data_IF_312841718291
#
_entry.id   IF_312841718291
#
_cell.length_a   1.000
_cell.length_b   1.000
_cell.length_c   1.000
_cell.angle_alpha   90.00
_cell.angle_beta   90.00
_cell.angle_gamma   90.00
#
_symmetry.space_group_name_H-M   'P 1'
#
loop_
_entity.id
_entity.type
_entity.pdbx_description
1 polymer ?
#
# COMPACT_ATOMS: atom_id res chain seq x y z
N UNK A 1 -9.72 -7.02 -26.99
CA UNK A 1 -8.41 -6.25 -27.37
C UNK A 1 -8.02 -6.01 -26.49
N UNK A 2 -6.59 -6.56 -26.00
CA UNK A 2 -5.55 -6.13 -25.34
C UNK A 2 -4.66 -4.37 -25.57
N UNK A 3 -4.51 -3.92 -24.98
CA UNK A 3 -4.09 -2.65 -24.70
C UNK A 3 -2.42 -3.13 -24.71
N UNK A 4 -1.59 -2.70 -25.61
CA UNK A 4 -0.18 -2.72 -24.96
C UNK A 4 -0.23 -1.84 -23.18
N UNK A 5 -0.82 -1.61 -22.52
CA UNK A 5 -0.89 -1.11 -21.37
C UNK A 5 -1.30 -1.98 -20.63
N UNK A 6 -2.50 -2.86 -20.36
CA UNK A 6 -2.91 -3.79 -19.96
C UNK A 6 -2.07 -4.57 -18.79
N UNK A 7 -0.75 -5.35 -19.32
CA UNK A 7 0.22 -6.03 -18.64
C UNK A 7 0.76 -4.96 -17.67
N UNK A 8 0.55 -3.98 -18.01
CA UNK A 8 1.53 -2.46 -16.07
C UNK A 8 0.67 -2.32 -15.53
N UNK A 9 -0.90 -2.05 -15.98
CA UNK A 9 -2.01 -1.55 -15.43
C UNK A 9 -2.37 -2.88 -14.01
N UNK A 10 -2.34 -4.32 -14.81
CA UNK A 10 -2.50 -5.16 -13.70
C UNK A 10 -1.06 -5.98 -12.89
N UNK A 11 0.07 -5.34 -13.44
CA UNK A 11 1.06 -5.31 -12.39
C UNK A 11 1.48 -4.23 -11.11
N UNK A 12 1.06 -3.05 -12.00
CA UNK A 12 0.75 -1.68 -10.97
C UNK A 12 -0.65 -1.76 -9.92
N UNK A 13 -1.40 -2.75 -10.04
CA UNK A 13 -2.58 -3.07 -9.53
C UNK A 13 -2.18 -4.39 -8.14
N UNK A 14 -1.47 -5.27 -8.56
CA UNK A 14 -1.09 -6.20 -7.70
C UNK A 14 0.07 -5.26 -6.56
N UNK A 15 1.00 -4.79 -7.18
CA UNK A 15 2.00 -3.57 -6.43
C UNK A 15 1.25 -3.00 -5.31
N UNK A 16 -0.09 -2.23 -6.39
CA UNK A 16 -0.56 -1.71 -4.65
C UNK A 16 -1.46 -2.20 -3.62
N UNK A 17 -1.70 -4.04 -4.21
CA UNK A 17 -2.48 -4.85 -3.32
C UNK A 17 -1.27 -5.17 -2.89
N UNK A 18 -0.15 -5.35 -2.97
CA UNK A 18 1.06 -5.99 -2.09
C UNK A 18 1.45 -4.77 -0.70
N UNK A 19 1.61 -3.74 -1.01
CA UNK A 19 1.25 -2.39 -0.64
C UNK A 19 0.79 -2.05 0.94
N UNK A 20 -0.64 -2.15 0.33
CA UNK A 20 -2.16 -2.76 1.01
C UNK A 20 -1.67 -3.94 2.31
N UNK A 21 -1.19 -4.65 1.57
CA UNK A 21 -1.38 -5.80 2.77
C UNK A 21 0.15 -5.43 3.92
N UNK A 22 1.08 -4.75 3.51
CA UNK A 22 2.74 -4.34 4.04
C UNK A 22 2.43 -3.40 5.26
N UNK A 23 1.37 -2.43 4.89
CA UNK A 23 0.73 -1.43 5.60
C UNK A 23 -0.26 -2.07 6.44
N UNK A 24 -0.85 -2.99 6.25
CA UNK A 24 -1.77 -3.67 7.09
C UNK A 24 -1.11 -4.36 8.55
N UNK A 25 0.31 -5.33 7.72
CA UNK A 25 0.75 -5.77 8.42
C UNK A 25 1.50 -4.78 9.89
N UNK A 26 2.43 -3.77 9.18
CA UNK A 26 3.01 -2.90 10.03
C UNK A 26 1.89 -2.04 11.17
N UNK A 27 1.10 -2.27 10.60
CA UNK A 27 0.06 -1.46 11.60
C UNK A 27 -0.68 -2.79 12.59
N UNK A 28 -0.82 -3.47 12.33
CA UNK A 28 -0.90 -5.13 13.15
C UNK A 28 0.13 -4.74 14.09
N UNK A 29 1.34 -4.71 14.05
CA UNK A 29 2.60 -5.21 14.18
C UNK A 29 2.80 -4.02 15.75
N UNK A 30 2.49 -2.61 15.24
CA UNK A 30 2.12 -0.98 16.02
C UNK A 30 0.96 -1.60 17.41
N UNK A 31 0.47 -2.15 17.07
CA UNK A 31 -0.97 -1.92 17.98
C UNK A 31 -0.37 -3.36 18.65
N UNK A 32 0.10 -4.73 18.79
CA UNK A 32 0.91 -5.58 18.91
C UNK A 32 1.96 -4.71 20.00
N UNK A 33 2.74 -4.01 19.70
CA UNK A 33 3.52 -3.52 20.49
C UNK A 33 3.21 -2.67 21.67
N UNK A 34 1.63 -1.98 21.22
CA UNK A 34 0.63 -0.99 21.92
C UNK A 34 0.90 -2.11 23.35
N UNK A 35 0.16 -2.79 22.86
CA UNK A 35 -0.53 -3.99 23.98
C UNK A 35 0.73 -4.69 25.32
N UNK A 36 1.52 -5.03 24.36
CA UNK A 36 2.96 -5.32 24.90
C UNK A 36 3.51 -4.17 26.24
N UNK A 37 3.77 -2.98 25.62
CA UNK A 37 4.06 -1.58 26.71
C UNK A 37 2.99 -1.55 27.69
N UNK A 38 1.78 -1.44 27.55
CA UNK A 38 0.77 -1.82 28.24
C UNK A 38 0.68 -2.28 29.43
N UNK A 39 0.93 -3.91 29.08
CA UNK A 39 1.26 -4.93 29.97
C UNK A 39 1.87 -4.88 30.40
N UNK A 40 3.40 -4.57 30.03
CA UNK A 40 4.49 -4.35 31.13
C UNK A 40 4.56 -2.93 31.96
N UNK A 41 3.69 -1.75 31.49
CA UNK A 41 3.57 -0.95 32.64
C UNK A 41 2.82 -1.27 33.37
N UNK A 42 1.41 -2.01 33.38
CA UNK A 42 0.49 -3.10 34.18
C UNK A 42 1.09 -3.73 35.64
N UNK A 43 2.16 -4.39 35.05
CA UNK A 43 2.90 -5.50 35.70
C UNK A 43 3.96 -4.87 36.35
N UNK A 44 4.59 -3.76 36.11
CA UNK A 44 5.88 -2.74 36.55
C UNK A 44 4.93 -1.84 37.64
N UNK A 45 3.45 -1.65 37.42
CA UNK A 45 3.03 -1.14 38.84
C UNK A 45 2.53 -1.92 39.76
N UNK A 46 1.94 -3.33 39.48
CA UNK A 46 2.07 -4.13 40.55
C UNK A 46 3.13 -4.52 41.02
N UNK A 47 3.85 -4.73 40.34
CA UNK A 47 5.59 -5.06 41.29
C UNK A 47 5.90 -3.67 42.14
N UNK A 48 5.30 -2.55 41.98
CA UNK A 48 5.34 -1.72 43.12
C UNK A 48 4.51 -1.56 43.82
N UNK A 49 3.45 -2.12 44.16
CA UNK A 49 2.29 -2.14 44.62
C UNK A 49 2.78 -3.15 45.94
N UNK A 50 3.54 -4.32 45.54
CA UNK A 50 3.94 -5.17 46.12
C UNK A 50 5.27 -5.30 47.04
N UNK A 51 6.01 -4.61 46.74
CA UNK A 51 7.31 -4.10 47.20
C UNK A 51 6.38 -2.87 48.30
N UNK A 52 6.16 -2.16 47.99
CA UNK A 52 4.67 -1.29 49.35
C UNK A 52 4.68 -1.47 50.09
N UNK A 53 3.90 -3.34 49.84
CA UNK A 53 3.27 -3.81 50.71
C UNK A 53 3.90 -4.84 51.57
N UNK A 54 5.10 -5.24 50.66
CA UNK A 54 6.53 -6.00 51.46
C UNK A 54 8.10 -5.51 51.17
N UNK A 55 8.17 -4.45 52.01
CA UNK A 55 9.35 -3.62 52.22
C UNK A 55 11.07 -4.77 51.58
N UNK A 56 10.56 -5.95 51.87
CA UNK A 56 11.60 -7.25 51.70
C UNK A 56 12.14 -7.72 50.45
N UNK A 57 11.02 -6.93 49.67
CA UNK A 57 10.25 -7.66 48.94
C UNK A 57 11.28 -6.85 47.59
N UNK A 58 12.40 -7.20 47.06
CA UNK A 58 13.34 -6.37 46.34
C UNK A 58 12.87 -6.43 44.77
N UNK A 59 12.42 -5.53 44.12
CA UNK A 59 11.57 -5.94 43.13
C UNK A 59 12.44 -4.61 41.87
N UNK A 60 13.62 -3.84 42.35
CA UNK A 60 14.40 -3.09 41.48
C UNK A 60 15.05 -3.77 40.45
N UNK A 61 15.05 -4.62 40.25
CA UNK A 61 16.07 -5.62 39.09
C UNK A 61 14.60 -5.88 37.88
N UNK A 62 13.68 -6.24 38.26
CA UNK A 62 12.40 -6.54 37.52
C UNK A 62 12.17 -5.14 36.89
N UNK A 63 11.92 -4.12 37.80
CA UNK A 63 11.29 -2.50 37.31
C UNK A 63 12.81 -2.21 36.35
N UNK A 64 13.68 -2.08 36.57
CA UNK A 64 15.10 -1.96 35.36
C UNK A 64 14.84 -2.88 34.23
N UNK A 65 14.51 -4.15 34.03
CA UNK A 65 13.94 -4.65 32.92
C UNK A 65 12.71 -4.40 32.33
N UNK A 66 11.68 -4.18 32.75
CA UNK A 66 10.67 -3.80 32.28
C UNK A 66 10.63 -2.16 31.89
N UNK A 67 11.51 -1.42 32.40
CA UNK A 67 11.96 -0.04 32.02
C UNK A 67 12.63 -0.47 30.61
N UNK A 68 13.42 -1.13 30.74
CA UNK A 68 14.45 -1.48 29.50
C UNK A 68 13.69 -2.00 28.39
N UNK A 69 13.10 -2.97 28.36
CA UNK A 69 12.01 -3.24 27.56
C UNK A 69 11.05 -2.65 26.98
N UNK A 70 10.43 -1.71 27.97
CA UNK A 70 9.59 -0.45 27.41
C UNK A 70 10.19 0.25 26.77
N UNK A 71 11.41 0.66 26.87
CA UNK A 71 12.42 1.44 25.90
C UNK A 71 12.49 0.61 24.59
N UNK A 72 13.15 -0.57 24.08
CA UNK A 72 12.60 -0.96 23.05
C UNK A 72 11.74 -1.49 22.10
N UNK A 73 10.64 -1.73 23.12
CA UNK A 73 9.44 -1.18 22.19
C UNK A 73 9.35 -0.10 21.42
N UNK A 74 9.09 0.99 22.20
CA UNK A 74 9.43 2.53 21.84
C UNK A 74 10.02 3.37 20.69
N UNK A 75 11.21 2.18 20.68
CA UNK A 75 11.99 1.93 19.47
C UNK A 75 11.67 1.64 18.18
N UNK A 76 11.39 0.48 18.71
CA UNK A 76 10.46 -0.63 17.35
C UNK A 76 9.54 0.01 17.07
N UNK A 77 8.33 0.66 17.61
CA UNK A 77 7.67 1.81 17.24
C UNK A 77 7.79 2.63 16.45
N UNK A 78 9.29 3.43 16.33
CA UNK A 78 9.26 4.48 15.97
C UNK A 78 10.05 4.16 14.77
N UNK A 79 10.83 2.68 14.10
CA UNK A 79 10.96 1.76 13.07
C UNK A 79 10.17 1.53 12.54
N UNK A 80 8.70 0.91 13.14
CA UNK A 80 7.53 1.02 12.28
C UNK A 80 6.59 2.04 11.86
N UNK A 81 6.80 2.72 12.28
CA UNK A 81 5.86 3.94 11.62
C UNK A 81 6.55 4.76 10.67
N UNK A 82 8.01 4.69 10.48
CA UNK A 82 8.79 5.08 9.45
C UNK A 82 8.69 4.14 8.21
N UNK A 83 8.54 2.75 8.57
CA UNK A 83 8.42 2.10 7.66
C UNK A 83 7.07 2.09 7.17
N UNK A 84 5.83 2.47 7.64
CA UNK A 84 4.78 2.69 7.36
C UNK A 84 4.43 4.14 6.65
N UNK A 85 4.90 4.91 6.57
CA UNK A 85 5.42 6.39 5.95
C UNK A 85 6.05 5.72 4.65
N UNK A 86 7.19 5.03 4.53
CA UNK A 86 7.87 4.87 3.36
C UNK A 86 7.24 4.05 2.38
N UNK A 87 6.28 2.57 2.83
CA UNK A 87 4.97 1.96 2.05
C UNK A 87 3.84 2.85 1.96
N UNK A 88 3.50 4.32 2.65
CA UNK A 88 2.23 5.15 2.16
C UNK A 88 3.05 5.61 0.87
N UNK A 89 4.45 6.00 0.53
CA UNK A 89 4.77 7.23 -0.17
C UNK A 89 4.95 6.12 -1.60
N UNK A 90 5.28 4.78 -1.43
CA UNK A 90 5.78 3.73 -2.16
C UNK A 90 4.05 3.73 -3.22
N UNK A 91 3.07 3.01 -2.32
CA UNK A 91 1.71 3.21 -2.24
C UNK A 91 1.02 4.10 -3.21
N UNK A 92 1.37 5.79 -2.81
CA UNK A 92 1.56 6.98 -3.65
C UNK A 92 2.13 6.92 -4.91
N UNK A 93 3.48 6.76 -4.76
CA UNK A 93 3.94 6.86 -6.31
C UNK A 93 3.37 5.55 -7.24
N UNK A 94 2.88 4.12 -6.79
CA UNK A 94 2.12 3.71 -7.93
C UNK A 94 1.12 3.71 -7.99
N UNK A 95 0.03 4.26 -7.51
CA UNK A 95 -1.24 5.08 -7.68
C UNK A 95 -1.21 5.94 -8.45
N UNK A 96 -0.13 6.99 -8.88
CA UNK A 96 0.27 7.96 -9.33
C UNK A 96 0.90 7.31 -10.62
N UNK A 97 1.79 6.64 -11.24
CA UNK A 97 1.91 5.44 -12.46
C UNK A 97 0.39 4.94 -12.94
N UNK A 98 -0.23 4.23 -12.14
CA UNK A 98 -1.56 4.20 -12.42
C UNK A 98 -2.56 4.33 -13.04
N UNK A 99 -2.61 5.61 -12.83
CA UNK A 99 -3.52 6.73 -13.02
C UNK A 99 -3.14 7.16 -14.69
N UNK A 100 -1.46 7.27 -14.67
CA UNK A 100 -0.92 7.92 -15.59
C UNK A 100 -1.07 6.70 -17.08
N UNK A 101 -0.69 5.44 -16.70
CA UNK A 101 -0.92 4.40 -17.39
C UNK A 101 -2.58 3.88 -17.91
N UNK A 102 -3.30 4.44 -17.04
CA UNK A 102 -4.73 4.40 -17.68
C UNK A 102 -4.89 5.53 -18.81
N UNK A 103 -4.61 6.97 -18.16
CA UNK A 103 -5.05 7.44 -19.35
C UNK A 103 -4.18 7.42 -20.13
N UNK A 104 -2.92 7.09 -20.08
CA UNK A 104 -2.08 6.56 -21.83
C UNK A 104 -3.01 5.26 -22.54
N UNK A 105 -3.80 4.27 -22.08
CA UNK A 105 -4.50 3.83 -22.21
C UNK A 105 -5.72 4.06 -22.92
N UNK A 106 -6.28 5.12 -22.42
CA UNK A 106 -7.61 5.79 -22.82
C UNK A 106 -7.27 5.95 -24.02
N UNK A 107 -6.50 7.27 -24.38
CA UNK A 107 -5.84 7.66 -25.48
C UNK A 107 -5.74 7.23 -26.82
N UNK A 108 -4.76 6.09 -26.61
CA UNK A 108 -4.69 5.06 -27.39
C UNK A 108 -6.14 4.13 -27.87
N UNK A 109 -6.90 3.60 -27.26
CA UNK A 109 -8.48 3.02 -27.58
C UNK A 109 -8.73 4.54 -28.13
N UNK A 110 -8.90 5.75 -27.96
CA UNK A 110 -9.58 6.91 -28.97
C UNK A 110 -8.24 6.59 -30.43
N UNK A 111 -7.77 6.76 -30.71
CA UNK A 111 -6.54 6.78 -31.24
C UNK A 111 -7.18 5.57 -32.66
N UNK A 112 -7.02 4.39 -31.83
CA UNK A 112 -7.62 3.20 -32.46
C UNK A 112 -9.15 3.25 -33.24
N UNK A 113 -9.66 3.49 -32.06
CA UNK A 113 -11.36 3.90 -32.85
C UNK A 113 -11.47 5.05 -33.82
N UNK A 114 -10.72 6.10 -33.57
CA UNK A 114 -10.34 6.38 -35.04
C UNK A 114 -10.11 5.92 -36.62
N UNK A 115 -8.87 5.75 -35.98
CA UNK A 115 -8.37 5.09 -37.49
C UNK A 115 -9.21 3.65 -37.77
N UNK A 116 -9.93 3.08 -37.01
CA UNK A 116 -11.21 2.02 -37.28
C UNK A 116 -12.32 2.90 -38.63
N UNK A 117 -13.20 3.81 -37.89
CA UNK A 117 -13.82 4.81 -38.44
C UNK A 117 -13.21 5.36 -39.83
N UNK A 118 -12.04 5.78 -39.77
CA UNK A 118 -11.83 6.36 -40.76
C UNK A 118 -11.14 5.09 -42.16
N UNK A 119 -10.69 4.29 -42.13
CA UNK A 119 -10.90 3.28 -42.69
C UNK A 119 -11.94 2.29 -43.02
N UNK A 120 -13.21 2.38 -42.39
CA UNK A 120 -14.08 1.82 -42.73
C UNK A 120 -15.14 3.22 -43.61
N UNK A 121 -14.74 4.10 -43.67
CA UNK A 121 -15.38 5.17 -44.16
C UNK A 121 -14.95 5.17 -45.84
N UNK A 122 -13.35 5.21 -45.73
CA UNK A 122 -12.82 4.68 -46.94
C UNK A 122 -12.88 3.82 -47.97
N UNK A 123 -13.50 2.30 -46.66
CA UNK A 123 -13.75 1.58 -47.59
C UNK A 123 -15.08 1.64 -48.63
N UNK A 124 -16.37 2.44 -47.54
CA UNK A 124 -17.62 2.69 -48.69
C UNK A 124 -17.13 3.38 -49.35
N UNK A 125 -16.46 4.83 -49.36
CA UNK A 125 -16.18 5.41 -50.52
C UNK A 125 -15.78 5.21 -51.70
N UNK A 126 -14.97 3.79 -51.50
CA UNK A 126 -13.88 3.17 -52.70
C UNK A 126 -14.91 2.04 -52.88
N UNK A 127 -15.76 1.67 -52.54
CA UNK A 127 -16.83 0.93 -52.50
C UNK A 127 -17.96 1.94 -53.77
N UNK A 128 -19.06 2.94 -53.07
CA UNK A 128 -19.54 3.50 -54.00
C UNK A 128 -18.61 4.24 -55.18
N UNK A 129 -17.42 4.58 -55.41
CA UNK A 129 -16.60 5.10 -56.75
C UNK A 129 -16.43 4.08 -57.67
N UNK A 130 -16.30 2.45 -57.40
CA UNK A 130 -15.99 1.24 -57.94
C UNK A 130 -17.59 1.27 -58.86
N UNK A 131 -18.37 1.15 -57.92
CA UNK A 131 -20.20 0.95 -58.64
C UNK A 131 -20.29 2.14 -59.86
N UNK A 132 -20.23 3.38 -59.42
CA UNK A 132 -20.06 4.37 -60.62
C UNK A 132 -19.66 4.17 -61.38
N UNK A 133 -18.18 3.45 -61.63
CA UNK A 133 -17.47 3.02 -63.06
C UNK A 133 -17.79 1.82 -63.88
N UNK A 134 -18.87 1.38 -63.33
CA UNK A 134 -19.37 -0.06 -63.93
C UNK A 134 -21.38 0.42 -64.40
N UNK A 135 -21.44 1.95 -64.46
CA UNK A 135 -22.44 2.44 -65.13
C UNK A 135 -22.41 3.31 -66.20
#
# INVERSE_FOLDING_TARGET
MTTPYDAAMRQNARALNSLRLEIAQAASEDEALVRRSRALGEDAQRARADQIRDPLLDTSRYLAQAAMRRRSIERRRIEVAAEMEQLQDSAGSVAAELQAIGQLAATHRLKEARRRSTAEQRGIDDRFAALRTLR
#
